data_IF_384165724190
#
_entry.id   IF_384165724190
#
_cell.length_a   1.000
_cell.length_b   1.000
_cell.length_c   1.000
_cell.angle_alpha   90.00
_cell.angle_beta   90.00
_cell.angle_gamma   90.00
#
_symmetry.space_group_name_H-M   'P 1'
#
loop_
_entity.id
_entity.type
_entity.pdbx_description
1 polymer ?
#
# COMPACT_ATOMS: atom_id res chain seq x y z
N UNK A 1 4.24 -16.40 -4.47
CA UNK A 1 3.50 -15.23 -3.74
C UNK A 1 2.58 -14.06 -4.73
N UNK A 2 1.08 -14.40 -4.32
CA UNK A 2 0.29 -13.50 -4.93
C UNK A 2 0.21 -11.72 -4.51
N UNK A 3 0.22 -10.91 -5.42
CA UNK A 3 -0.75 -9.36 -5.40
C UNK A 3 -2.29 -9.27 -5.14
N UNK A 4 -2.43 -8.63 -4.23
CA UNK A 4 -4.02 -8.43 -4.00
C UNK A 4 -3.63 -7.15 -4.13
N UNK A 5 -4.32 -6.43 -5.53
CA UNK A 5 -4.51 -5.08 -5.77
C UNK A 5 -5.80 -4.03 -5.30
N UNK A 6 -5.65 -3.07 -4.76
CA UNK A 6 -6.71 -2.44 -4.43
C UNK A 6 -6.99 -1.02 -5.06
N UNK A 7 -7.59 -1.17 -5.54
CA UNK A 7 -8.28 0.42 -6.88
C UNK A 7 -8.86 0.99 -5.94
N UNK A 8 -8.57 2.53 -5.28
CA UNK A 8 -9.74 2.95 -4.89
C UNK A 8 -10.67 3.70 -5.73
N UNK A 9 -12.13 3.78 -5.42
CA UNK A 9 -13.28 4.19 -6.18
C UNK A 9 -13.31 5.24 -5.34
N UNK A 10 -13.55 5.38 -3.98
CA UNK A 10 -13.71 6.68 -3.30
C UNK A 10 -12.36 7.34 -2.83
N UNK A 11 -12.59 8.37 -1.58
CA UNK A 11 -11.67 9.10 -1.03
C UNK A 11 -10.97 7.59 -0.39
N UNK A 12 -9.17 7.58 -0.16
CA UNK A 12 -8.73 6.23 0.15
C UNK A 12 -7.89 6.57 1.53
N UNK A 13 -7.52 5.96 2.78
CA UNK A 13 -6.65 5.72 3.37
C UNK A 13 -5.04 5.73 2.54
N UNK A 14 -3.86 6.28 3.35
CA UNK A 14 -2.91 6.47 3.01
C UNK A 14 -2.45 4.57 2.70
N UNK A 15 -1.26 4.42 3.15
CA UNK A 15 -0.79 2.98 3.53
C UNK A 15 -1.63 2.16 4.34
N UNK A 16 -1.89 0.76 4.43
CA UNK A 16 -2.18 0.11 5.44
C UNK A 16 -1.35 -0.95 5.80
N UNK A 17 -0.92 -1.17 6.94
CA UNK A 17 0.31 -1.51 7.57
C UNK A 17 -0.73 -3.23 7.67
N UNK A 18 0.22 -4.22 7.40
CA UNK A 18 0.18 -5.49 7.87
C UNK A 18 -1.25 -6.02 8.85
N UNK A 19 -0.61 -5.69 10.23
CA UNK A 19 -1.44 -5.76 11.24
C UNK A 19 -3.00 -5.10 10.88
N UNK A 20 -3.11 -4.15 10.41
CA UNK A 20 -4.25 -3.74 9.89
C UNK A 20 -5.53 -4.38 9.00
N UNK A 21 -4.57 -5.01 7.64
CA UNK A 21 -4.80 -5.60 7.15
C UNK A 21 -5.63 -6.76 7.49
N UNK A 22 -4.38 -7.58 8.43
CA UNK A 22 -4.67 -9.14 9.06
C UNK A 22 -5.91 -8.65 9.93
N UNK A 23 -6.23 -7.62 10.33
CA UNK A 23 -7.37 -7.09 10.94
C UNK A 23 -8.62 -6.97 11.00
N UNK A 24 -8.39 -6.40 9.10
CA UNK A 24 -9.48 -6.22 8.35
C UNK A 24 -10.04 -8.02 8.00
N UNK A 25 -8.99 -8.47 7.49
CA UNK A 25 -9.68 -9.75 6.65
C UNK A 25 -10.12 -10.93 8.44
N UNK A 26 -9.32 -10.82 9.32
CA UNK A 26 -9.51 -11.51 10.63
C UNK A 26 -11.45 -11.27 10.42
N UNK A 27 -11.80 -9.46 10.43
CA UNK A 27 -13.13 -9.45 10.98
C UNK A 27 -14.21 -9.41 9.72
N UNK A 28 -13.89 -10.00 8.46
CA UNK A 28 -14.48 -10.43 7.36
C UNK A 28 -14.61 -11.82 7.52
N UNK A 29 -13.43 -12.53 7.84
CA UNK A 29 -13.33 -14.16 7.88
C UNK A 29 -14.71 -14.14 9.17
N UNK A 30 -14.46 -13.22 10.16
CA UNK A 30 -15.69 -13.34 11.65
C UNK A 30 -17.14 -13.09 10.77
N UNK A 31 -17.43 -11.73 10.21
CA UNK A 31 -18.16 -12.01 9.53
C UNK A 31 -19.39 -13.16 8.44
N UNK A 32 -18.12 -13.78 7.99
CA UNK A 32 -18.67 -14.73 7.07
C UNK A 32 -19.12 -15.90 8.23
N UNK A 33 -18.44 -16.42 9.18
CA UNK A 33 -18.61 -17.36 10.24
C UNK A 33 -17.63 -18.26 10.11
N UNK A 34 -16.20 -17.96 9.54
CA UNK A 34 -14.94 -18.99 10.08
C UNK A 34 -14.66 -18.65 11.14
N UNK A 35 -14.11 -19.67 11.60
CA UNK A 35 -13.15 -19.59 13.02
C UNK A 35 -11.74 -18.48 12.93
N UNK A 36 -12.05 -17.62 13.27
CA UNK A 36 -10.58 -16.54 13.68
C UNK A 36 -10.12 -17.12 14.90
N UNK A 37 -10.71 -17.65 15.78
CA UNK A 37 -9.76 -17.97 17.32
C UNK A 37 -8.50 -18.95 16.76
N UNK A 38 -9.45 -19.97 16.13
CA UNK A 38 -8.75 -20.73 15.70
C UNK A 38 -7.32 -20.94 14.76
N UNK A 39 -8.00 -19.58 13.72
CA UNK A 39 -6.76 -18.98 12.95
C UNK A 39 -5.94 -18.69 13.48
N UNK A 40 -5.83 -17.55 14.55
CA UNK A 40 -5.12 -16.75 15.01
C UNK A 40 -4.15 -17.70 16.15
N UNK A 41 -4.70 -18.63 16.53
CA UNK A 41 -3.72 -19.80 17.66
C UNK A 41 -2.41 -20.13 17.14
N UNK A 42 -2.24 -20.17 15.99
CA UNK A 42 -2.07 -20.94 14.71
C UNK A 42 -0.41 -20.10 14.51
N UNK A 43 -0.97 -18.77 14.13
CA UNK A 43 0.31 -17.82 13.67
C UNK A 43 1.39 -18.49 15.12
N UNK A 44 1.61 -18.13 16.26
CA UNK A 44 2.93 -18.16 16.21
C UNK A 44 3.66 -18.95 16.11
N UNK A 45 3.51 -20.40 15.79
CA UNK A 45 4.02 -21.46 15.45
C UNK A 45 4.05 -21.76 13.65
N UNK A 46 2.66 -21.91 13.45
CA UNK A 46 2.34 -22.56 11.96
C UNK A 46 1.41 -21.74 11.58
N UNK A 47 1.71 -20.10 11.02
CA UNK A 47 0.77 -19.54 10.56
C UNK A 47 0.53 -19.98 8.97
N UNK A 48 -1.24 -20.35 8.70
CA UNK A 48 -1.55 -20.22 7.37
C UNK A 48 -1.24 -19.49 6.51
N UNK A 49 -1.11 -18.16 6.29
CA UNK A 49 -0.66 -17.47 5.04
C UNK A 49 0.21 -16.14 6.31
N UNK A 50 0.73 -15.60 5.23
CA UNK A 50 1.30 -13.97 6.09
C UNK A 50 1.35 -13.04 4.74
N UNK A 51 1.20 -11.79 5.00
CA UNK A 51 1.06 -10.62 4.05
C UNK A 51 2.07 -9.65 4.51
N UNK A 52 2.39 -8.65 3.61
CA UNK A 52 2.63 -7.52 3.47
C UNK A 52 1.64 -6.31 4.03
N UNK A 53 2.39 -5.08 4.17
CA UNK A 53 1.43 -4.20 4.16
C UNK A 53 1.66 -3.87 3.03
N UNK A 54 0.64 -2.52 2.66
CA UNK A 54 0.01 -2.18 1.22
C UNK A 54 1.76 -1.22 0.68
N UNK A 55 1.57 -1.64 -0.23
CA UNK A 55 2.51 -0.96 -1.01
C UNK A 55 1.88 0.11 -2.50
N UNK A 56 2.17 1.28 -2.68
CA UNK A 56 1.66 2.11 -4.07
C UNK A 56 2.14 0.99 -5.39
N UNK A 57 1.06 1.33 -6.21
CA UNK A 57 1.74 0.84 -7.72
C UNK A 57 1.19 1.83 -8.41
N UNK A 58 1.22 2.35 -9.78
CA UNK A 58 1.01 2.87 -10.25
C UNK A 58 0.37 2.61 -11.99
N UNK A 59 -0.84 2.87 -12.80
CA UNK A 59 -1.35 1.92 -14.04
C UNK A 59 -0.95 3.32 -14.74
N UNK A 60 0.27 3.09 -15.73
CA UNK A 60 0.43 3.98 -16.93
C UNK A 60 0.74 3.54 -18.50
N UNK A 61 0.25 3.91 -19.44
CA UNK A 61 0.37 3.20 -20.44
C UNK A 61 0.38 1.56 -20.68
N UNK A 62 -0.94 1.06 -19.78
CA UNK A 62 -1.16 -0.31 -19.95
C UNK A 62 -0.47 -1.09 -18.95
N UNK A 63 0.11 -0.99 -18.08
CA UNK A 63 1.20 -1.82 -17.73
C UNK A 63 1.05 -0.93 -15.95
N UNK A 64 1.44 -1.83 -14.95
CA UNK A 64 1.59 -1.67 -13.71
C UNK A 64 2.93 -1.53 -13.76
N UNK A 65 2.97 -0.43 -12.53
CA UNK A 65 4.37 -0.33 -11.54
C UNK A 65 4.04 -0.12 -10.88
N UNK A 66 5.37 -1.21 -10.19
CA UNK A 66 5.17 -1.22 -8.40
C UNK A 66 6.32 -0.81 -7.89
N UNK A 67 5.73 0.09 -6.70
CA UNK A 67 6.59 0.48 -5.85
C UNK A 67 6.90 -0.25 -4.54
N UNK A 68 8.19 -0.79 -4.28
CA UNK A 68 8.45 -1.13 -2.98
C UNK A 68 9.15 -1.08 -1.78
N UNK A 69 8.90 -1.17 -0.66
CA UNK A 69 9.63 -0.31 0.52
C UNK A 69 10.86 -0.03 0.04
N UNK A 70 11.51 0.87 0.31
CA UNK A 70 13.26 0.91 0.36
C UNK A 70 13.43 -0.12 1.37
N UNK A 71 14.66 -0.75 1.38
CA UNK A 71 15.10 -1.88 1.82
C UNK A 71 15.66 -1.01 3.23
N UNK A 72 15.95 -1.97 4.28
CA UNK A 72 16.61 -1.43 5.39
C UNK A 72 18.28 -1.48 4.87
N UNK A 73 18.91 -0.26 4.75
CA UNK A 73 20.19 -0.50 3.92
C UNK A 73 21.14 -0.12 5.19
N UNK A 74 22.55 -0.73 4.87
CA UNK A 74 23.62 0.03 6.28
C UNK A 74 23.94 1.63 6.10
N UNK A 75 23.92 1.85 7.11
CA UNK A 75 24.45 3.18 7.31
C UNK A 75 25.51 4.03 6.06
N UNK A 76 25.34 4.98 5.38
CA UNK A 76 25.53 5.94 4.52
C UNK A 76 26.66 6.14 5.38
N UNK A 77 28.24 5.64 4.80
CA UNK A 77 29.63 6.37 4.72
C UNK A 77 29.60 7.66 3.90
N UNK A 78 28.73 8.81 3.77
CA UNK A 78 29.07 9.84 2.98
C UNK A 78 30.07 10.45 3.32
N UNK A 79 31.17 10.63 2.26
CA UNK A 79 32.73 11.37 2.25
C UNK A 79 32.81 12.64 1.43
N UNK A 80 32.04 12.64 0.67
CA UNK A 80 31.86 13.82 -0.42
C UNK A 80 30.84 14.86 -0.07
N UNK A 81 31.41 16.16 -0.02
CA UNK A 81 30.50 17.41 0.51
C UNK A 81 28.82 17.49 -0.56
N UNK A 82 29.46 16.94 -1.89
CA UNK A 82 28.11 16.57 -3.13
C UNK A 82 27.05 16.02 -2.95
N UNK A 83 27.77 14.63 -2.01
CA UNK A 83 26.93 13.39 -1.46
C UNK A 83 25.57 13.89 0.05
N UNK A 84 26.39 14.74 0.53
CA UNK A 84 25.46 14.97 1.69
C UNK A 84 23.99 15.78 1.12
N UNK A 85 23.68 16.18 0.34
CA UNK A 85 22.35 16.94 0.03
C UNK A 85 21.43 15.98 -0.94
N UNK A 86 22.35 14.59 -1.86
CA UNK A 86 21.25 13.96 -2.46
C UNK A 86 21.51 12.78 -1.15
N UNK A 87 22.52 12.15 -0.33
CA UNK A 87 21.84 11.56 0.98
C UNK A 87 20.67 11.79 1.47
N UNK A 88 20.40 13.63 2.07
CA UNK A 88 19.48 14.07 2.91
C UNK A 88 17.87 14.00 1.69
N UNK A 89 17.77 13.85 0.51
CA UNK A 89 17.21 13.89 -0.78
C UNK A 89 16.34 12.27 -0.52
N UNK A 90 17.62 11.51 -0.53
CA UNK A 90 17.41 9.98 -0.46
C UNK A 90 16.82 9.43 0.88
N UNK A 91 16.88 10.08 2.00
CA UNK A 91 16.40 9.49 3.21
C UNK A 91 14.68 10.10 3.39
N UNK A 92 14.29 10.69 2.58
CA UNK A 92 12.80 10.89 2.08
C UNK A 92 12.37 10.81 1.07
N UNK A 93 13.05 8.84 0.56
CA UNK A 93 12.55 8.04 0.01
C UNK A 93 11.81 6.83 0.70
N UNK A 94 10.78 6.76 0.51
CA UNK A 94 9.85 5.79 1.13
C UNK A 94 9.83 4.47 0.24
N UNK A 95 9.64 4.64 -1.34
CA UNK A 95 9.33 3.77 -1.86
C UNK A 95 10.05 3.87 -3.36
N UNK A 96 10.96 2.61 -3.43
CA UNK A 96 11.79 2.33 -4.96
C UNK A 96 10.63 1.66 -6.26
N UNK A 97 10.61 2.26 -7.12
CA UNK A 97 10.68 1.25 -8.19
C UNK A 97 10.46 0.09 -8.55
N UNK A 98 10.11 -1.16 -9.04
CA UNK A 98 10.20 -2.13 -8.65
C UNK A 98 11.75 -2.46 -9.78
N UNK A 99 12.16 -1.91 -10.60
CA UNK A 99 13.18 -1.93 -11.44
C UNK A 99 14.63 -1.52 -10.45
N UNK A 100 14.52 -0.69 -9.56
CA UNK A 100 15.66 -0.03 -9.41
C UNK A 100 15.85 -0.84 -7.03
N UNK A 101 14.62 -1.42 -6.90
CA UNK A 101 14.78 -2.25 -5.81
C UNK A 101 15.22 -3.38 -6.10
N UNK A 102 14.70 -3.92 -7.71
CA UNK A 102 15.51 -5.60 -7.93
C UNK A 102 17.28 -5.43 -8.47
N UNK A 103 17.70 -4.11 -8.50
CA UNK A 103 18.87 -3.66 -8.81
C UNK A 103 19.80 -3.65 -7.53
N UNK A 104 18.89 -2.61 -6.65
CA UNK A 104 19.92 -2.39 -5.10
C UNK A 104 19.45 -4.03 -4.45
N UNK A 105 18.60 -4.48 -4.16
CA UNK A 105 18.31 -6.12 -3.79
C UNK A 105 19.30 -7.09 -4.21
N UNK A 106 19.17 -6.98 -5.59
CA UNK A 106 20.36 -7.75 -6.61
C UNK A 106 21.94 -7.94 -6.21
N UNK A 107 22.13 -6.35 -5.80
CA UNK A 107 23.65 -6.38 -5.51
C UNK A 107 24.26 -5.58 -6.94
N UNK A 108 23.12 -5.35 -8.02
CA UNK A 108 23.92 -4.87 -9.34
C UNK A 108 23.89 -2.93 -9.28
N UNK A 109 23.16 -2.67 -7.97
CA UNK A 109 23.25 -1.07 -7.50
C UNK A 109 23.85 -1.12 -6.49
N UNK A 110 24.67 -0.48 -6.23
CA UNK A 110 25.56 -0.15 -4.20
C UNK A 110 24.16 0.68 -4.03
N UNK A 111 23.92 1.07 -3.24
CA UNK A 111 23.41 2.63 -2.51
C UNK A 111 24.56 3.68 -2.87
N UNK A 112 25.55 3.70 -2.62
CA UNK A 112 26.69 4.60 -2.68
C UNK A 112 26.59 5.61 -4.10
N UNK A 113 26.30 4.37 -5.26
CA UNK A 113 26.36 4.50 -7.05
C UNK A 113 24.97 5.01 -6.77
N UNK A 114 24.01 4.62 -6.45
CA UNK A 114 22.76 5.50 -6.05
C UNK A 114 22.60 6.92 -6.11
N UNK A 115 22.88 6.97 -4.74
CA UNK A 115 23.03 8.37 -4.06
C UNK A 115 24.38 9.11 -4.92
N UNK A 116 25.42 9.23 -5.29
CA UNK A 116 25.89 9.61 -6.25
C UNK A 116 25.22 10.31 -7.89
N UNK A 117 24.76 9.25 -7.98
CA UNK A 117 23.80 9.44 -9.49
C UNK A 117 22.46 10.07 -9.58
N UNK A 118 22.00 10.27 -7.94
CA UNK A 118 20.60 10.66 -7.57
C UNK A 118 19.65 12.04 -8.54
N UNK A 119 20.91 12.71 -9.37
CA UNK A 119 20.06 13.41 -10.60
C UNK A 119 19.40 12.86 -11.10
N UNK A 120 19.93 11.34 -12.01
CA UNK A 120 19.20 10.62 -12.71
C UNK A 120 17.91 10.20 -12.39
N UNK A 121 17.65 10.13 -11.31
CA UNK A 121 16.37 9.82 -10.50
C UNK A 121 14.99 10.71 -10.15
N UNK A 122 13.79 10.31 -10.70
CA UNK A 122 13.06 10.99 -10.30
C UNK A 122 12.68 10.79 -8.62
N UNK A 123 12.77 11.83 -7.50
CA UNK A 123 12.07 11.43 -6.75
C UNK A 123 10.62 12.23 -6.34
N UNK A 124 9.13 12.21 -6.26
CA UNK A 124 8.23 12.81 -6.01
C UNK A 124 7.31 11.56 -4.84
N UNK A 125 7.05 12.39 -3.88
CA UNK A 125 6.13 12.04 -2.97
C UNK A 125 6.86 11.00 -1.89
N UNK A 126 7.88 11.08 -2.01
CA UNK A 126 8.81 9.47 -1.79
C UNK A 126 8.99 8.72 -2.09
N UNK A 127 8.31 8.06 -3.63
CA UNK A 127 8.63 7.70 -4.29
C UNK A 127 9.59 7.88 -5.36
N UNK A 128 10.71 6.88 -5.57
CA UNK A 128 12.11 7.04 -6.75
C UNK A 128 11.92 6.26 -7.57
N UNK A 129 11.89 6.72 -8.93
CA UNK A 129 12.05 6.21 -10.26
C UNK A 129 13.37 6.38 -11.16
N UNK A 130 13.32 5.86 -11.89
CA UNK A 130 14.88 5.63 -13.27
C UNK A 130 14.79 7.17 -14.07
N UNK A 131 13.74 7.13 -14.24
CA UNK A 131 12.86 8.36 -14.81
C UNK A 131 12.60 8.90 -14.82
N UNK A 132 12.36 10.83 -14.62
CA UNK A 132 11.16 11.01 -14.49
C UNK A 132 10.16 11.33 -15.74
N UNK A 133 9.93 10.41 -17.05
CA UNK A 133 8.77 9.63 -17.43
C UNK A 133 8.13 8.32 -16.79
N UNK A 134 8.68 8.16 -15.60
CA UNK A 134 8.05 6.93 -14.82
C UNK A 134 6.60 7.41 -13.96
N UNK A 135 5.72 7.30 -14.20
CA UNK A 135 4.53 7.80 -13.47
C UNK A 135 4.43 7.74 -11.97
N UNK A 136 4.29 8.78 -11.10
CA UNK A 136 3.94 8.41 -9.95
C UNK A 136 2.62 8.53 -9.48
N UNK A 137 2.38 8.21 -8.23
CA UNK A 137 0.95 7.96 -7.64
C UNK A 137 0.12 9.32 -7.54
N UNK A 138 -0.57 9.58 -9.07
CA UNK A 138 -1.87 11.14 -8.76
C UNK A 138 -2.70 10.96 -7.25
N UNK A 139 -2.40 12.01 -6.30
CA UNK A 139 -3.41 11.95 -5.37
C UNK A 139 -4.41 13.29 -5.21
N UNK A 140 -5.25 13.49 -5.75
CA UNK A 140 -6.25 15.02 -5.28
C UNK A 140 -6.38 15.20 -4.29
N UNK A 141 -5.98 16.15 -2.96
CA UNK A 141 -7.02 16.42 -1.63
C UNK A 141 -8.32 16.60 -2.11
N UNK A 142 -9.08 16.27 -1.63
CA UNK A 142 -10.48 16.50 -1.99
C UNK A 142 -11.26 16.68 -0.71
N UNK A 143 -12.32 18.32 -0.39
CA UNK A 143 -12.91 18.36 0.26
C UNK A 143 -14.63 17.97 0.63
N UNK A 144 -14.10 17.30 1.32
CA UNK A 144 -15.88 16.48 1.60
C UNK A 144 -16.72 17.45 2.75
N UNK A 145 -17.99 17.79 2.11
CA UNK A 145 -18.82 18.87 3.19
C UNK A 145 -19.44 17.55 4.04
N UNK A 146 -19.63 17.87 5.17
CA UNK A 146 -20.45 17.08 6.38
C UNK A 146 -22.21 18.18 7.19
N UNK A 147 -23.21 18.05 6.97
CA UNK A 147 -24.34 18.60 7.90
C UNK A 147 -24.31 17.22 8.75
N UNK A 148 -24.75 17.81 9.41
CA UNK A 148 -25.21 17.01 11.18
C UNK A 148 -26.67 17.47 11.23
N UNK A 149 -27.62 17.00 10.84
CA UNK A 149 -28.60 17.03 10.70
C UNK A 149 -29.64 16.89 12.14
N UNK A 150 -29.99 17.36 13.19
CA UNK A 150 -31.20 16.64 14.18
C UNK A 150 -32.36 16.21 13.86
N UNK A 151 -32.30 14.79 13.75
CA UNK A 151 -33.43 14.00 13.50
C UNK A 151 -34.64 14.36 14.20
N UNK A 152 -34.82 15.19 14.86
CA UNK A 152 -36.33 15.31 15.57
C UNK A 152 -37.34 16.59 14.71
N UNK A 153 -35.94 17.83 14.74
CA UNK A 153 -36.25 19.15 14.21
C UNK A 153 -36.08 19.22 12.77
N UNK A 154 -35.76 18.55 12.55
CA UNK A 154 -34.87 18.26 10.75
C UNK A 154 -34.20 19.75 10.19
N UNK A 155 -33.59 20.48 11.71
CA UNK A 155 -32.64 21.52 11.53
C UNK A 155 -30.68 21.01 11.50
N UNK A 156 -30.62 21.78 10.81
CA UNK A 156 -28.83 21.79 10.41
C UNK A 156 -28.25 22.26 11.95
N UNK A 157 -27.52 21.40 12.42
CA UNK A 157 -27.21 21.72 14.12
C UNK A 157 -25.80 21.88 13.55
N UNK A 158 -24.95 21.55 12.40
CA UNK A 158 -23.27 21.72 11.83
C UNK A 158 -22.91 21.64 10.44
N UNK A 159 -22.81 22.38 10.40
CA UNK A 159 -21.53 21.89 9.09
C UNK A 159 -20.45 22.14 9.16
N UNK A 160 -19.94 20.96 8.63
CA UNK A 160 -18.07 20.69 8.55
C UNK A 160 -17.67 20.02 7.69
N UNK A 161 -16.43 20.27 6.85
CA UNK A 161 -15.42 19.66 6.08
C UNK A 161 -14.59 18.54 6.55
N UNK A 162 -14.33 18.08 5.87
CA UNK A 162 -13.19 17.03 5.96
C UNK A 162 -12.52 16.58 4.69
N UNK A 163 -11.35 16.27 4.90
CA UNK A 163 -10.38 15.92 4.06
C UNK A 163 -10.31 14.40 3.64
N UNK A 164 -9.85 14.54 2.00
CA UNK A 164 -9.82 12.77 1.81
C UNK A 164 -8.73 12.87 0.59
N UNK A 165 -7.98 11.65 0.39
CA UNK A 165 -7.26 11.28 -0.91
C UNK A 165 -7.77 10.80 -1.93
N UNK A 166 -7.90 11.42 -2.76
CA UNK A 166 -8.44 10.71 -3.96
C UNK A 166 -7.53 10.14 -4.82
N UNK A 167 -7.38 8.85 -5.61
CA UNK A 167 -6.22 8.47 -6.46
C UNK A 167 -6.64 7.99 -8.08
N UNK A 168 -5.97 8.78 -8.94
CA UNK A 168 -6.20 8.66 -10.21
C UNK A 168 -6.17 7.87 -11.07
N UNK A 169 -4.81 7.13 -10.60
CA UNK A 169 -4.02 6.37 -11.67
C UNK A 169 -3.35 5.34 -11.01
N UNK A 170 -3.83 4.80 -10.11
CA UNK A 170 -3.36 3.86 -9.52
C UNK A 170 -4.19 3.29 -8.14
N UNK A 171 -3.30 2.82 -7.26
CA UNK A 171 -4.10 2.44 -5.73
C UNK A 171 -2.90 1.25 -5.14
N UNK A 172 -3.28 0.76 -4.32
CA UNK A 172 -2.45 -0.15 -3.32
C UNK A 172 -2.14 -1.24 -3.78
N UNK A 173 -1.32 -2.26 -3.36
CA UNK A 173 -1.13 -3.85 -3.71
C UNK A 173 -0.29 -4.40 -1.90
N UNK A 174 -0.85 -5.39 -1.68
CA UNK A 174 -0.69 -6.14 -1.39
C UNK A 174 0.41 -7.96 -1.34
N UNK A 175 1.47 -8.10 -0.90
CA UNK A 175 1.81 -9.29 -1.26
C UNK A 175 1.11 -10.75 0.01
N UNK A 176 0.76 -11.45 -0.36
CA UNK A 176 0.00 -12.52 0.47
C UNK A 176 0.74 -14.16 -0.19
N UNK A 177 1.22 -14.40 0.83
CA UNK A 177 1.38 -16.35 0.77
C UNK A 177 1.07 -16.85 1.46
N UNK A 178 0.55 -17.93 1.00
CA UNK A 178 -0.57 -19.07 1.82
C UNK A 178 0.61 -20.26 2.04
N UNK A 179 0.65 -20.87 2.99
CA UNK A 179 1.41 -21.88 3.19
C UNK A 179 0.53 -23.11 3.77
N UNK A 180 -0.84 -22.93 3.94
CA UNK A 180 -1.90 -23.93 3.80
C UNK A 180 -2.77 -23.04 2.89
N UNK A 181 -2.86 -24.12 1.79
CA UNK A 181 -3.97 -23.64 0.55
C UNK A 181 -5.68 -23.26 1.64
N UNK A 182 -5.68 -24.34 2.03
CA UNK A 182 -7.13 -24.29 2.45
C UNK A 182 -7.63 -23.22 2.80
N UNK A 183 -6.67 -22.28 3.21
CA UNK A 183 -7.07 -20.97 4.01
C UNK A 183 -7.19 -19.77 2.13
N UNK A 184 -6.92 -20.38 1.27
CA UNK A 184 -6.89 -19.14 0.76
C UNK A 184 -8.17 -18.95 -0.08
N UNK A 185 -9.19 -19.59 0.24
CA UNK A 185 -10.91 -19.08 -0.56
C UNK A 185 -11.39 -18.91 0.31
N UNK A 186 -11.50 -18.97 2.11
CA UNK A 186 -11.66 -18.13 3.00
C UNK A 186 -11.70 -16.79 3.22
N UNK A 187 -9.95 -17.06 2.75
CA UNK A 187 -9.69 -15.42 2.72
C UNK A 187 -9.87 -14.37 1.55
N UNK A 188 -9.96 -15.22 0.65
CA UNK A 188 -10.86 -14.43 -0.73
C UNK A 188 -11.48 -13.91 -0.35
N UNK A 189 -12.69 -14.70 0.18
CA UNK A 189 -14.11 -14.35 0.06
C UNK A 189 -14.04 -13.14 1.25
N UNK A 190 -13.35 -13.47 2.60
CA UNK A 190 -13.40 -12.20 3.53
C UNK A 190 -12.87 -10.91 2.29
N UNK A 191 -11.59 -10.52 1.53
CA UNK A 191 -11.80 -9.63 1.11
C UNK A 191 -12.50 -8.91 -0.10
N UNK A 192 -13.45 -10.25 -0.75
CA UNK A 192 -14.88 -9.49 -1.41
C UNK A 192 -15.36 -9.16 -0.72
N UNK A 193 -15.58 -9.55 0.44
CA UNK A 193 -16.54 -8.44 1.62
C UNK A 193 -16.16 -7.54 1.83
N UNK A 194 -14.92 -7.12 1.98
CA UNK A 194 -14.24 -6.46 2.53
C UNK A 194 -14.51 -4.92 1.17
N UNK A 195 -14.15 -5.38 0.01
CA UNK A 195 -14.36 -5.13 -1.52
C UNK A 195 -15.93 -4.04 -0.99
N UNK A 196 -17.23 -4.62 -0.99
CA UNK A 196 -18.28 -4.13 -0.99
C UNK A 196 -18.50 -3.51 0.39
N UNK A 197 -18.16 -3.58 1.64
CA UNK A 197 -18.15 -2.98 2.78
C UNK A 197 -17.10 -1.69 2.57
N UNK A 198 -16.00 -1.84 2.36
CA UNK A 198 -14.78 -0.50 2.23
C UNK A 198 -13.97 -1.27 3.61
N UNK A 199 -13.13 -0.22 3.49
CA UNK A 199 -11.91 -0.43 4.45
C UNK A 199 -11.63 1.02 5.04
N UNK A 200 -10.93 1.05 6.82
CA UNK A 200 -10.61 2.21 7.57
C UNK A 200 -11.95 3.15 8.23
N UNK A 201 -11.94 3.87 8.81
CA UNK A 201 -12.77 4.15 9.68
C UNK A 201 -14.08 4.66 9.44
N UNK A 202 -13.80 5.57 8.10
CA UNK A 202 -15.48 6.31 7.85
C UNK A 202 -15.76 5.83 6.40
N UNK A 203 -16.36 4.18 6.81
CA UNK A 203 -16.70 3.39 5.67
C UNK A 203 -18.13 3.94 5.58
N UNK A 204 -18.88 3.92 6.79
CA UNK A 204 -20.47 4.38 6.69
C UNK A 204 -20.77 5.55 6.01
N UNK A 205 -19.81 6.19 5.75
CA UNK A 205 -19.75 8.02 5.00
C UNK A 205 -19.21 7.66 3.66
N UNK A 206 -19.36 6.13 3.18
CA UNK A 206 -18.80 6.28 1.46
C UNK A 206 -17.29 6.08 1.68
N UNK A 207 -16.12 6.45 2.44
CA UNK A 207 -15.17 6.89 2.26
C UNK A 207 -14.44 4.81 2.16
N UNK A 208 -13.19 5.01 1.91
CA UNK A 208 -12.37 3.54 1.85
C UNK A 208 -13.13 2.24 0.68
N UNK A 209 -13.83 2.78 -0.06
CA UNK A 209 -14.24 2.15 -1.17
C UNK A 209 -13.35 1.60 -2.26
N UNK A 210 -13.12 0.14 -2.62
CA UNK A 210 -12.26 0.25 -3.55
C UNK A 210 -12.36 -1.34 -4.61
N UNK A 211 -12.22 -1.23 -5.54
CA UNK A 211 -11.77 -2.59 -6.31
C UNK A 211 -10.85 -3.28 -5.99
N UNK A 212 -11.06 -5.01 -5.85
CA UNK A 212 -10.10 -5.78 -5.59
C UNK A 212 -9.64 -6.68 -7.13
N UNK A 213 -8.14 -6.47 -7.26
CA UNK A 213 -7.82 -7.46 -8.53
C UNK A 213 -6.75 -8.40 -8.18
N UNK A 214 -6.50 -10.04 -8.27
CA UNK A 214 -5.39 -10.78 -8.07
C UNK A 214 -4.89 -11.00 -8.92
N UNK A 215 -3.68 -10.76 -8.71
CA UNK A 215 -2.50 -11.49 -9.99
C UNK A 215 -1.31 -11.83 -9.59
N UNK A 216 -0.51 -12.50 -10.36
CA UNK A 216 1.14 -12.80 -9.57
C UNK A 216 2.15 -12.11 -9.57
N UNK A 217 2.64 -12.16 -8.83
CA UNK A 217 4.29 -10.96 -8.98
C UNK A 217 4.89 -12.03 -8.68
N UNK A 218 5.98 -11.45 -9.38
CA UNK A 218 7.72 -12.29 -9.59
C UNK A 218 8.32 -11.65 -8.82
N UNK A 219 8.21 -12.13 -7.63
CA UNK A 219 9.52 -11.23 -6.86
C UNK A 219 10.83 -12.34 -6.50
N UNK A 220 12.00 -12.02 -6.89
CA UNK A 220 13.32 -12.67 -6.50
C UNK A 220 12.89 -13.41 -5.26
N UNK A 221 12.73 -14.47 -4.61
CA UNK A 221 13.37 -14.50 -3.37
C UNK A 221 14.72 -14.52 -3.47
N UNK A 222 15.35 -14.50 -2.43
CA UNK A 222 16.92 -14.72 -2.43
C UNK A 222 16.64 -15.70 -0.91
N UNK A 223 17.09 -17.13 -0.88
CA UNK A 223 16.96 -17.94 -0.31
C UNK A 223 17.73 -17.36 1.52
#
# INVERSE_FOLDING_TARGET
MRAVYLTPSSTFPTEFPSNTLFGAICTGLSDLGYDVDGLISRYPEDPPFILSSTFPYVTAGGRIHHFLPCPLLPPLDVRREEDFDNAKRFKRVRYLHEDVFRDLAGGDLRLADLIAGLGDYAIDRGMLARESKTPVLERDEVEIPHNRINRLSSESEAFYHTYGSMIRNGGYYFLIRFYDTAWEPPVRAALRFLEDRGVGPKTSGGQGQFSLTFGDIAIQERP
#
